data_IF_237571280247
#
_entry.id   IF_237571280247
#
_cell.length_a   1.000
_cell.length_b   1.000
_cell.length_c   1.000
_cell.angle_alpha   90.00
_cell.angle_beta   90.00
_cell.angle_gamma   90.00
#
_symmetry.space_group_name_H-M   'P 1'
#
loop_
_entity.id
_entity.type
_entity.pdbx_description
1 polymer ?
#
# COMPACT_ATOMS: atom_id res chain seq x y z
N UNK A 1 47.92 -16.33 -34.73
CA UNK A 1 47.75 -15.10 -35.79
C UNK A 1 46.67 -15.41 -36.95
N UNK A 2 46.98 -16.39 -37.43
CA UNK A 2 46.53 -17.06 -38.41
C UNK A 2 44.90 -17.33 -38.38
N UNK A 3 44.64 -17.75 -37.22
CA UNK A 3 42.92 -18.28 -36.30
C UNK A 3 42.29 -17.09 -36.39
N UNK A 4 42.71 -16.01 -36.13
CA UNK A 4 42.03 -14.66 -35.17
C UNK A 4 41.97 -13.85 -36.33
N UNK A 5 43.09 -14.03 -37.81
CA UNK A 5 42.60 -13.52 -38.95
C UNK A 5 41.63 -14.28 -39.99
N UNK A 6 41.77 -15.03 -39.90
CA UNK A 6 40.70 -16.20 -40.58
C UNK A 6 39.33 -15.94 -39.91
N UNK A 7 38.77 -16.09 -38.28
CA UNK A 7 37.82 -15.31 -37.41
C UNK A 7 37.37 -14.15 -38.04
N UNK A 8 38.50 -13.06 -38.11
CA UNK A 8 38.31 -11.74 -38.33
C UNK A 8 37.31 -11.46 -40.00
N UNK A 9 38.27 -12.11 -40.60
CA UNK A 9 37.93 -12.20 -42.02
C UNK A 9 36.47 -12.86 -42.42
N UNK A 10 36.32 -13.56 -41.77
CA UNK A 10 35.00 -14.70 -41.60
C UNK A 10 34.07 -13.64 -41.15
N UNK A 11 33.71 -13.19 -40.26
CA UNK A 11 32.68 -12.43 -39.19
C UNK A 11 32.64 -11.09 -40.56
N UNK A 12 33.75 -10.58 -40.69
CA UNK A 12 33.55 -9.15 -41.51
C UNK A 12 32.66 -9.45 -42.92
N UNK A 13 32.42 -11.04 -43.48
CA UNK A 13 31.69 -11.36 -44.90
C UNK A 13 30.60 -11.72 -44.14
N UNK A 14 29.98 -11.75 -42.57
CA UNK A 14 28.85 -12.39 -42.34
C UNK A 14 27.76 -10.99 -42.52
N UNK A 15 26.56 -10.77 -43.62
CA UNK A 15 25.95 -9.53 -43.50
C UNK A 15 25.09 -10.27 -41.68
N UNK A 16 25.10 -8.88 -41.37
CA UNK A 16 24.01 -9.01 -39.80
C UNK A 16 23.14 -9.82 -40.34
N UNK A 17 22.35 -11.13 -39.72
CA UNK A 17 20.62 -11.74 -40.07
C UNK A 17 19.79 -10.27 -40.26
N UNK A 18 19.06 -10.56 -41.36
CA UNK A 18 17.80 -10.08 -41.39
C UNK A 18 17.21 -9.82 -40.45
N UNK A 19 16.93 -9.22 -39.75
CA UNK A 19 15.91 -9.01 -38.46
C UNK A 19 14.65 -8.73 -39.08
N UNK A 20 13.68 -9.18 -39.83
CA UNK A 20 12.34 -8.51 -39.85
C UNK A 20 11.49 -8.09 -38.26
N UNK A 21 12.12 -6.73 -38.22
CA UNK A 21 11.76 -6.06 -36.95
C UNK A 21 10.22 -5.87 -36.96
N UNK A 22 9.33 -6.65 -36.79
CA UNK A 22 7.69 -6.22 -37.09
C UNK A 22 7.36 -5.66 -35.94
N UNK A 23 7.13 -3.79 -36.21
CA UNK A 23 7.02 -2.88 -35.14
C UNK A 23 5.56 -2.84 -35.51
N UNK A 24 4.99 -3.16 -34.33
CA UNK A 24 3.71 -2.75 -33.75
C UNK A 24 3.34 -1.36 -33.08
N UNK A 25 2.71 -0.35 -33.41
CA UNK A 25 2.02 0.31 -32.75
C UNK A 25 2.22 0.38 -31.08
N UNK A 26 2.17 -0.52 -30.40
CA UNK A 26 2.19 -1.04 -29.11
C UNK A 26 3.98 -1.75 -28.66
N UNK A 27 4.19 -2.13 -29.69
CA UNK A 27 5.40 -2.21 -29.33
C UNK A 27 6.17 -1.16 -29.25
N UNK A 28 5.72 -0.26 -29.93
CA UNK A 28 6.67 0.79 -30.24
C UNK A 28 6.49 1.99 -28.92
N UNK A 29 5.23 2.12 -28.84
CA UNK A 29 5.44 3.04 -27.25
C UNK A 29 5.54 2.46 -26.20
N UNK A 30 4.95 0.74 -25.80
CA UNK A 30 5.37 -0.14 -24.43
C UNK A 30 6.28 -0.84 -24.37
N UNK A 31 7.49 -1.05 -25.46
CA UNK A 31 8.66 -2.02 -25.46
C UNK A 31 8.12 -3.43 -25.19
N UNK A 32 7.08 -3.09 -24.96
CA UNK A 32 6.33 -4.56 -24.82
C UNK A 32 5.73 -5.46 -25.73
N UNK A 33 5.76 -7.11 -26.53
CA UNK A 33 4.69 -6.91 -27.51
C UNK A 33 3.55 -7.41 -26.92
N UNK A 34 2.49 -7.12 -28.01
CA UNK A 34 0.70 -6.57 -27.53
C UNK A 34 0.60 -8.71 -27.46
N UNK A 35 0.05 -8.47 -26.32
CA UNK A 35 -0.56 -10.67 -25.39
C UNK A 35 -1.57 -10.34 -26.22
N UNK A 36 -2.08 -11.36 -26.42
CA UNK A 36 -3.49 -12.34 -27.25
C UNK A 36 -4.56 -11.49 -26.04
N UNK A 37 -5.76 -11.51 -26.61
CA UNK A 37 -6.98 -11.09 -25.81
C UNK A 37 -6.90 -11.80 -24.39
N UNK A 38 -7.37 -11.08 -23.58
CA UNK A 38 -7.29 -11.65 -21.98
C UNK A 38 -7.99 -12.85 -21.43
N UNK A 39 -7.48 -13.67 -21.12
CA UNK A 39 -8.44 -14.82 -20.39
C UNK A 39 -7.98 -15.10 -19.06
N UNK A 40 -8.92 -16.08 -18.39
CA UNK A 40 -8.58 -16.20 -16.93
C UNK A 40 -7.36 -17.05 -16.73
N UNK A 41 -6.77 -17.70 -17.83
CA UNK A 41 -5.57 -18.51 -17.44
C UNK A 41 -4.30 -17.47 -17.96
N UNK A 42 -4.27 -16.70 -19.17
CA UNK A 42 -3.64 -15.95 -19.21
C UNK A 42 -3.05 -15.07 -18.41
N UNK A 43 -4.27 -14.41 -17.94
CA UNK A 43 -3.81 -12.82 -17.07
C UNK A 43 -3.16 -13.99 -15.49
N UNK A 44 -3.76 -14.99 -15.12
CA UNK A 44 -3.09 -16.04 -14.17
C UNK A 44 -1.71 -16.48 -14.59
N UNK A 45 -1.13 -16.78 -15.67
CA UNK A 45 0.27 -17.30 -16.16
C UNK A 45 1.11 -16.94 -16.69
N UNK A 46 0.40 -15.37 -17.60
CA UNK A 46 1.26 -14.58 -18.09
C UNK A 46 2.10 -13.88 -17.28
N UNK A 47 3.14 -13.78 -17.35
CA UNK A 47 4.57 -13.28 -16.80
C UNK A 47 5.53 -12.29 -17.47
N UNK A 48 5.62 -10.84 -17.14
CA UNK A 48 6.73 -10.13 -17.59
C UNK A 48 7.30 -9.48 -16.80
N UNK A 49 8.26 -9.67 -16.83
CA UNK A 49 9.10 -9.14 -15.19
C UNK A 49 9.26 -7.68 -15.33
N UNK A 50 8.91 -7.29 -14.05
CA UNK A 50 9.59 -5.93 -13.68
C UNK A 50 10.49 -6.03 -12.99
N UNK A 51 11.84 -5.85 -13.89
CA UNK A 51 13.63 -5.64 -12.95
C UNK A 51 13.04 -4.80 -11.48
N UNK A 52 12.78 -3.68 -11.74
CA UNK A 52 13.18 -2.92 -10.40
C UNK A 52 11.97 -2.83 -9.65
N UNK A 53 10.47 -3.34 -10.25
CA UNK A 53 10.04 -4.15 -8.83
C UNK A 53 10.29 -5.36 -8.44
N UNK A 54 10.53 -6.34 -9.04
CA UNK A 54 11.22 -7.43 -8.70
C UNK A 54 12.29 -7.15 -7.52
N UNK A 55 13.00 -6.54 -7.66
CA UNK A 55 14.40 -6.47 -6.90
C UNK A 55 14.05 -5.81 -5.61
N UNK A 56 12.89 -4.66 -5.67
CA UNK A 56 12.72 -4.37 -4.64
C UNK A 56 11.63 -5.24 -3.85
N UNK A 57 11.38 -6.24 -4.50
CA UNK A 57 10.06 -7.41 -3.23
C UNK A 57 11.49 -8.54 -3.21
N UNK A 58 12.31 -8.70 -3.80
CA UNK A 58 13.34 -9.97 -3.38
C UNK A 58 14.07 -8.94 -2.43
N UNK A 59 14.74 -8.12 -2.22
CA UNK A 59 15.31 -7.14 -0.69
C UNK A 59 13.94 -7.32 0.21
N UNK A 60 12.88 -6.85 -0.35
CA UNK A 60 12.27 -6.83 1.26
C UNK A 60 11.94 -8.42 1.32
N UNK A 61 11.34 -9.35 0.79
CA UNK A 61 11.38 -11.12 1.20
C UNK A 61 12.63 -11.36 2.24
N UNK A 62 14.13 -10.65 1.30
CA UNK A 62 15.03 -11.43 2.27
C UNK A 62 15.36 -10.66 3.52
N UNK A 63 14.89 -9.11 3.68
CA UNK A 63 14.64 -8.83 4.96
C UNK A 63 14.11 -9.19 5.53
N UNK A 64 12.55 -9.14 5.71
CA UNK A 64 11.44 -9.99 6.12
C UNK A 64 11.85 -11.75 7.08
N UNK A 65 12.46 -12.22 5.87
CA UNK A 65 13.11 -13.95 6.29
C UNK A 65 14.22 -13.48 6.89
N UNK A 66 15.06 -12.76 6.87
CA UNK A 66 16.17 -12.66 7.99
C UNK A 66 16.01 -11.83 9.01
N UNK A 67 14.52 -11.05 9.41
CA UNK A 67 14.22 -10.56 10.29
C UNK A 67 13.40 -12.15 11.69
N UNK A 68 12.74 -12.53 10.59
CA UNK A 68 11.92 -13.97 11.05
C UNK A 68 13.22 -14.53 12.04
N UNK A 69 14.03 -15.35 11.23
CA UNK A 69 15.40 -15.94 11.36
C UNK A 69 16.01 -15.60 12.55
N UNK A 70 16.31 -14.12 12.49
CA UNK A 70 16.94 -13.89 14.02
C UNK A 70 16.26 -14.01 15.34
N UNK A 71 14.81 -13.79 14.91
CA UNK A 71 13.80 -14.18 16.22
C UNK A 71 13.58 -15.82 16.71
N UNK A 72 13.40 -16.53 15.57
CA UNK A 72 13.45 -17.50 15.82
C UNK A 72 14.97 -17.92 16.40
N UNK A 73 15.80 -17.79 15.95
CA UNK A 73 16.95 -18.23 16.44
C UNK A 73 17.60 -17.44 17.95
N UNK A 74 17.04 -16.63 18.35
CA UNK A 74 16.95 -16.09 19.74
C UNK A 74 15.70 -16.53 20.94
N UNK A 75 14.69 -17.93 20.34
CA UNK A 75 14.17 -18.31 20.90
C UNK A 75 12.51 -17.79 20.88
N UNK A 76 12.64 -16.36 20.53
CA UNK A 76 11.01 -15.47 20.18
C UNK A 76 10.72 -16.28 19.37
N UNK A 77 9.02 -16.27 19.85
CA UNK A 77 7.82 -16.48 18.79
C UNK A 77 7.35 -15.88 17.60
N UNK A 78 7.69 -15.90 16.28
CA UNK A 78 6.59 -15.23 15.44
C UNK A 78 5.70 -15.76 15.26
N UNK A 79 4.83 -14.55 14.97
CA UNK A 79 2.96 -15.15 14.65
C UNK A 79 3.42 -15.92 13.12
N UNK A 80 3.29 -16.91 12.51
CA UNK A 80 2.95 -17.14 10.96
C UNK A 80 1.55 -17.22 10.08
N UNK A 81 1.03 -16.36 11.10
CA UNK A 81 0.07 -15.17 10.34
C UNK A 81 0.35 -14.08 9.78
N UNK A 82 1.68 -13.64 10.55
CA UNK A 82 2.25 -12.75 9.87
C UNK A 82 2.73 -12.95 8.50
N UNK A 83 3.91 -13.94 8.72
CA UNK A 83 3.96 -14.24 7.18
C UNK A 83 3.67 -14.61 6.22
N UNK A 84 2.52 -15.22 6.48
CA UNK A 84 1.45 -15.46 5.77
C UNK A 84 0.74 -14.19 4.97
N UNK A 85 0.45 -13.16 5.53
CA UNK A 85 0.05 -12.16 5.28
C UNK A 85 1.03 -11.39 4.54
N UNK A 86 2.30 -11.34 5.12
CA UNK A 86 3.45 -10.51 3.95
C UNK A 86 3.62 -11.28 2.75
N UNK A 87 3.84 -12.61 3.15
CA UNK A 87 3.54 -13.28 1.48
C UNK A 87 3.00 -12.78 0.56
N UNK A 88 1.20 -13.14 0.90
CA UNK A 88 0.14 -12.73 0.19
C UNK A 88 -0.08 -11.43 -0.33
N UNK A 89 0.87 -10.14 0.72
CA UNK A 89 0.48 -9.11 0.33
C UNK A 89 2.06 -8.79 -0.99
N UNK A 90 3.00 -9.46 -0.91
CA UNK A 90 4.25 -9.51 -1.94
C UNK A 90 3.37 -9.96 -2.76
N UNK A 91 2.63 -11.47 -2.84
CA UNK A 91 2.80 -11.83 -4.19
C UNK A 91 1.75 -11.22 -4.98
N UNK A 92 0.76 -10.30 -4.11
CA UNK A 92 -0.29 -9.64 -4.28
C UNK A 92 0.63 -8.06 -5.64
N UNK A 93 1.85 -7.55 -5.15
CA UNK A 93 2.05 -6.78 -5.48
C UNK A 93 3.10 -7.11 -7.20
N UNK A 94 3.66 -8.63 -6.61
CA UNK A 94 4.14 -9.07 -7.84
C UNK A 94 3.09 -9.40 -9.25
N UNK A 95 2.04 -9.90 -8.82
CA UNK A 95 0.80 -10.55 -9.81
C UNK A 95 0.49 -9.11 -10.18
N UNK A 96 0.44 -7.71 -9.62
CA UNK A 96 -0.05 -6.49 -9.93
C UNK A 96 0.78 -5.83 -11.07
N UNK A 97 2.16 -6.30 -10.62
CA UNK A 97 3.54 -4.96 -11.96
C UNK A 97 4.16 -5.85 -12.91
N UNK A 98 4.43 -7.60 -12.31
CA UNK A 98 5.34 -8.43 -12.97
C UNK A 98 4.16 -9.47 -13.24
N UNK A 99 3.37 -9.72 -13.19
CA UNK A 99 2.51 -11.10 -13.62
C UNK A 99 1.19 -10.78 -14.47
N UNK A 100 0.47 -11.69 -15.36
CA UNK A 100 -0.44 -11.31 -15.95
C UNK A 100 -1.15 -10.13 -15.91
N UNK A 101 -1.89 -9.70 -15.05
CA UNK A 101 -2.30 -8.19 -14.45
C UNK A 101 -1.58 -7.38 -14.63
N UNK A 102 -0.22 -7.02 -14.37
CA UNK A 102 0.86 -5.96 -14.37
C UNK A 102 1.03 -6.15 -16.09
N UNK A 103 1.45 -6.83 -17.04
CA UNK A 103 1.47 -7.59 -18.29
C UNK A 103 0.04 -6.35 -19.28
N UNK A 104 -1.21 -6.83 -18.92
CA UNK A 104 -2.38 -6.45 -19.08
C UNK A 104 -2.63 -4.93 -19.09
N UNK A 105 -2.35 -4.28 -17.93
CA UNK A 105 -2.33 -3.18 -17.32
C UNK A 105 -1.96 -2.03 -18.38
N UNK A 106 -0.61 -2.71 -19.21
CA UNK A 106 0.01 -1.44 -20.08
C UNK A 106 -1.25 -1.67 -21.34
N UNK A 107 -2.09 -2.18 -21.61
CA UNK A 107 -2.67 -2.18 -22.72
C UNK A 107 -4.56 -1.65 -22.45
N UNK A 108 -4.97 -1.75 -21.31
CA UNK A 108 -6.28 -1.41 -21.30
C UNK A 108 -6.37 -0.67 -19.73
N UNK A 109 -7.03 0.22 -19.83
CA UNK A 109 -7.63 0.83 -18.00
C UNK A 109 -8.40 0.36 -17.60
N UNK A 110 -9.43 -0.66 -17.88
CA UNK A 110 -9.77 -1.36 -17.00
C UNK A 110 -8.91 -2.48 -16.20
N UNK A 111 -7.69 -3.18 -16.97
CA UNK A 111 -6.46 -3.49 -16.46
C UNK A 111 -5.87 -3.28 -15.53
N UNK A 112 -5.35 -1.79 -15.82
CA UNK A 112 -4.61 -0.74 -15.17
C UNK A 112 -5.19 -0.49 -13.95
N UNK A 113 -6.42 0.05 -14.14
CA UNK A 113 -7.33 -0.13 -12.55
C UNK A 113 -7.43 -1.26 -11.53
N UNK A 114 -7.29 -2.10 -12.20
CA UNK A 114 -7.47 -3.63 -11.25
C UNK A 114 -5.74 -3.85 -10.85
N UNK A 115 -5.38 -3.45 -11.20
CA UNK A 115 -3.96 -3.76 -11.40
C UNK A 115 -3.40 -2.28 -10.18
N UNK A 116 -3.53 -1.21 -10.32
CA UNK A 116 -3.68 -0.11 -9.37
C UNK A 116 -4.55 -0.48 -7.76
N UNK A 117 -5.39 -1.05 -7.82
CA UNK A 117 -6.46 -1.43 -7.03
C UNK A 117 -5.91 -2.52 -6.04
N UNK A 118 -5.50 -3.77 -6.36
CA UNK A 118 -4.57 -4.27 -6.38
C UNK A 118 -3.24 -4.05 -5.30
N UNK A 119 -2.75 -2.87 -6.00
CA UNK A 119 -1.88 -2.32 -5.51
C UNK A 119 -1.92 -0.91 -4.07
N UNK A 120 -3.07 -0.59 -4.43
CA UNK A 120 -3.86 0.47 -3.11
C UNK A 120 -4.17 -0.27 -2.33
N UNK A 121 -4.94 -0.90 -2.45
CA UNK A 121 -6.10 -1.50 -2.16
C UNK A 121 -5.51 -2.92 -1.04
N UNK A 122 -5.34 -4.02 -1.61
CA UNK A 122 -5.37 -5.49 -1.77
C UNK A 122 -3.88 -5.97 -0.99
N UNK A 123 -3.01 -5.79 -1.48
CA UNK A 123 -1.71 -6.28 -0.98
C UNK A 123 -0.66 -5.17 0.28
N UNK A 124 -1.23 -4.15 0.41
CA UNK A 124 -1.11 -3.09 1.65
C UNK A 124 -1.65 -3.87 3.12
N UNK A 125 -2.66 -4.05 2.74
CA UNK A 125 -3.19 -4.87 3.71
C UNK A 125 -2.28 -5.88 4.29
N UNK A 126 -1.95 -7.03 3.39
CA UNK A 126 -1.23 -8.05 4.17
C UNK A 126 0.20 -7.57 4.33
N UNK A 127 0.93 -6.08 3.75
CA UNK A 127 2.03 -5.82 3.91
C UNK A 127 2.24 -5.80 5.54
N UNK A 128 0.68 -5.01 5.87
CA UNK A 128 0.77 -3.91 7.09
C UNK A 128 0.37 -5.03 8.20
N UNK A 129 -0.30 -6.03 8.12
CA UNK A 129 -0.76 -7.34 8.91
C UNK A 129 1.02 -7.74 9.17
N UNK A 130 1.76 -7.87 8.12
CA UNK A 130 3.05 -8.93 8.07
C UNK A 130 3.54 -8.32 9.32
N UNK A 131 3.61 -6.90 9.69
CA UNK A 131 4.04 -5.65 10.86
C UNK A 131 5.55 -6.23 10.30
N UNK A 132 5.69 -5.33 9.57
CA UNK A 132 7.50 -5.43 9.12
C UNK A 132 8.57 -4.22 9.97
N UNK A 133 7.65 -3.41 10.44
CA UNK A 133 8.19 -2.06 11.12
C UNK A 133 8.62 -2.62 12.32
N UNK A 134 7.55 -3.91 13.48
CA UNK A 134 7.73 -4.17 14.44
C UNK A 134 9.01 -5.34 14.51
N UNK A 135 8.84 -6.08 12.95
CA UNK A 135 9.93 -6.95 12.84
C UNK A 135 11.31 -6.28 12.70
N UNK A 136 11.57 -5.32 12.02
CA UNK A 136 12.61 -4.57 11.87
C UNK A 136 12.87 -4.02 13.79
N UNK A 137 12.30 -3.36 14.08
CA UNK A 137 12.65 -2.93 15.49
C UNK A 137 12.91 -4.07 17.03
N UNK A 138 12.50 -5.11 15.93
CA UNK A 138 12.80 -6.48 17.07
C UNK A 138 13.82 -7.05 16.50
N UNK A 139 14.63 -6.76 15.50
CA UNK A 139 15.51 -7.33 15.08
C UNK A 139 17.19 -6.76 14.78
N UNK A 140 16.62 -5.15 14.44
CA UNK A 140 17.71 -4.51 14.14
C UNK A 140 18.75 -4.30 15.40
N UNK A 141 20.37 -4.13 15.21
CA UNK A 141 21.31 -4.14 16.28
C UNK A 141 21.26 -3.14 17.03
N UNK A 142 21.03 -3.19 18.42
CA UNK A 142 21.19 -2.03 19.05
C UNK A 142 22.79 -1.34 19.11
N UNK A 143 22.43 -0.47 19.87
CA UNK A 143 24.07 0.38 19.89
C UNK A 143 25.03 -0.25 20.77
N UNK A 144 25.98 0.31 20.88
CA UNK A 144 27.20 -0.81 21.94
C UNK A 144 27.34 -0.20 23.21
N UNK A 145 26.50 0.90 23.15
CA UNK A 145 26.89 1.51 24.64
C UNK A 145 25.50 2.96 24.53
N UNK A 146 25.22 3.28 25.72
CA UNK A 146 24.37 4.31 25.79
C UNK A 146 24.51 5.43 24.79
N UNK A 147 25.51 6.14 24.39
CA UNK A 147 25.80 7.67 23.56
C UNK A 147 25.81 7.22 22.20
N UNK A 148 25.67 6.17 21.80
CA UNK A 148 25.58 5.49 20.50
C UNK A 148 24.24 4.97 19.77
N UNK A 149 23.56 5.72 19.13
CA UNK A 149 21.87 5.79 18.23
C UNK A 149 22.80 4.99 17.46
N UNK A 150 22.55 3.54 17.67
CA UNK A 150 23.08 2.16 16.82
C UNK A 150 21.82 2.30 16.06
N UNK A 151 21.84 1.64 14.46
CA UNK A 151 20.53 1.01 13.36
C UNK A 151 19.44 1.11 14.08
N UNK A 152 18.76 0.19 15.12
CA UNK A 152 17.54 0.69 16.03
C UNK A 152 17.27 2.03 16.30
N UNK A 153 18.21 2.84 17.17
CA UNK A 153 17.56 3.98 17.85
C UNK A 153 17.36 4.96 16.61
N UNK A 154 18.28 5.48 15.47
CA UNK A 154 18.24 5.92 14.61
C UNK A 154 17.19 5.67 13.84
N UNK A 155 16.68 4.36 13.35
CA UNK A 155 15.22 4.34 12.96
C UNK A 155 14.10 4.47 14.19
N UNK A 156 13.98 4.45 15.16
CA UNK A 156 13.25 5.19 16.32
C UNK A 156 13.38 6.40 16.12
N UNK A 157 14.30 6.94 16.23
CA UNK A 157 14.16 8.82 15.46
C UNK A 157 13.62 9.07 15.12
N UNK A 158 13.51 8.46 13.25
CA UNK A 158 13.35 8.57 11.88
C UNK A 158 11.32 8.33 12.16
N UNK A 159 10.93 7.24 12.92
CA UNK A 159 9.64 6.72 13.27
C UNK A 159 9.23 7.89 13.87
N UNK A 160 10.00 8.70 14.75
CA UNK A 160 9.06 9.67 15.64
C UNK A 160 9.58 11.20 15.42
N UNK A 161 10.18 10.93 13.93
CA UNK A 161 10.33 12.47 14.02
C UNK A 161 9.16 13.42 12.90
N UNK A 162 9.16 14.51 13.07
CA UNK A 162 8.14 15.57 12.90
C UNK A 162 7.30 15.22 11.00
N UNK A 163 8.45 14.87 10.54
CA UNK A 163 7.86 13.95 8.81
C UNK A 163 6.96 13.04 9.18
N UNK A 164 7.46 11.68 10.13
CA UNK A 164 6.95 10.41 10.46
C UNK A 164 5.75 11.04 11.18
N UNK A 165 5.34 12.29 11.84
CA UNK A 165 3.96 12.55 12.32
C UNK A 165 3.31 13.42 11.70
N UNK A 166 3.65 14.10 10.79
CA UNK A 166 2.99 14.58 9.67
C UNK A 166 2.61 13.36 8.91
N UNK A 167 3.16 12.58 8.32
CA UNK A 167 2.29 11.43 7.19
C UNK A 167 1.84 11.10 7.69
N UNK A 168 1.50 10.04 8.82
CA UNK A 168 1.39 9.02 9.33
C UNK A 168 -0.08 10.18 10.34
N UNK A 169 -0.45 11.30 9.78
CA UNK A 169 -1.69 11.92 10.44
C UNK A 169 -2.70 11.77 9.33
N UNK A 170 -3.83 11.08 9.92
CA UNK A 170 -4.89 10.15 9.04
C UNK A 170 -5.65 11.32 7.82
N UNK A 171 -5.60 12.38 8.35
CA UNK A 171 -6.01 13.51 7.13
C UNK A 171 -5.35 13.81 5.93
N UNK A 172 -3.91 14.23 6.52
CA UNK A 172 -3.03 13.66 5.19
C UNK A 172 -2.35 12.01 4.30
N UNK A 173 -2.99 11.19 5.14
CA UNK A 173 -2.88 9.71 4.77
C UNK A 173 -3.63 9.80 4.10
N UNK A 174 -5.30 10.63 4.39
CA UNK A 174 -6.51 10.01 3.55
C UNK A 174 -6.29 10.88 2.03
N UNK A 175 -5.36 12.46 2.23
CA UNK A 175 -5.31 12.92 1.22
C UNK A 175 -4.14 12.86 0.44
N UNK A 176 -3.38 11.90 0.61
CA UNK A 176 -1.90 11.38 -0.46
C UNK A 176 -3.21 10.57 -0.97
N UNK A 177 -3.55 9.07 -0.32
CA UNK A 177 -4.68 8.17 -0.99
C UNK A 177 -5.61 8.82 -1.68
N UNK A 178 -6.04 9.39 -1.35
CA UNK A 178 -7.42 9.42 -2.59
C UNK A 178 -7.49 10.97 -2.98
N UNK A 179 -6.65 11.71 -2.76
CA UNK A 179 -6.47 13.16 -3.53
C UNK A 179 -5.26 12.98 -4.42
N UNK A 180 -4.53 11.72 -4.65
CA UNK A 180 -3.61 11.29 -5.62
C UNK A 180 -4.51 10.45 -6.50
N UNK A 181 -5.32 9.94 -6.38
CA UNK A 181 -6.41 9.39 -7.61
C UNK A 181 -6.78 10.80 -8.56
N UNK A 182 -7.36 11.70 -7.74
CA UNK A 182 -8.02 12.91 -8.34
C UNK A 182 -6.95 13.64 -9.22
N UNK A 183 -5.42 13.58 -8.66
CA UNK A 183 -4.21 14.50 -8.85
C UNK A 183 -3.84 13.04 -10.67
N UNK A 184 -3.90 12.25 -10.12
CA UNK A 184 -3.59 11.78 -11.29
C UNK A 184 -3.90 11.60 -12.59
N UNK A 185 -5.98 11.06 -12.51
CA UNK A 185 -6.50 10.67 -13.14
C UNK A 185 -7.59 11.47 -14.03
N UNK A 186 -7.92 12.96 -13.15
CA UNK A 186 -8.71 13.63 -13.40
C UNK A 186 -7.29 15.58 -14.05
N UNK A 187 -5.89 14.58 -14.30
CA UNK A 187 -5.12 15.85 -15.07
C UNK A 187 -4.35 14.97 -16.14
N UNK A 188 -3.37 15.79 -16.78
CA UNK A 188 -2.62 15.40 -17.34
C UNK A 188 -1.47 14.52 -17.05
N UNK A 189 -1.52 13.82 -16.42
CA UNK A 189 -0.53 13.17 -15.47
C UNK A 189 -0.70 11.90 -15.59
N UNK A 190 -1.98 11.45 -15.95
CA UNK A 190 -2.60 10.32 -16.03
C UNK A 190 -1.58 9.59 -17.43
N UNK A 191 -2.28 10.35 -18.06
CA UNK A 191 -1.76 10.21 -19.74
C UNK A 191 -0.24 10.77 -20.06
N UNK A 192 0.51 11.24 -19.30
CA UNK A 192 2.03 11.68 -19.42
C UNK A 192 2.86 10.69 -19.29
N UNK A 193 2.07 10.06 -17.73
CA UNK A 193 2.57 9.21 -17.06
C UNK A 193 2.58 7.59 -17.74
N UNK A 194 1.88 6.98 -18.28
CA UNK A 194 1.56 6.27 -19.47
C UNK A 194 2.13 5.72 -20.08
N UNK A 195 2.94 6.89 -20.80
CA UNK A 195 3.94 6.69 -22.28
C UNK A 195 5.59 6.17 -21.97
N UNK A 196 5.58 5.82 -20.40
CA UNK A 196 6.89 5.33 -19.89
C UNK A 196 7.07 4.72 -19.45
N UNK A 197 7.82 3.80 -19.26
CA UNK A 197 8.28 2.72 -18.43
C UNK A 197 8.06 3.11 -16.67
N UNK A 198 9.16 4.32 -16.77
CA UNK A 198 9.67 5.32 -15.75
C UNK A 198 8.33 5.82 -15.08
N UNK A 199 7.20 6.04 -15.63
CA UNK A 199 6.00 6.79 -15.21
C UNK A 199 5.11 5.47 -14.54
N UNK A 200 4.77 4.52 -15.10
CA UNK A 200 4.06 3.00 -14.86
C UNK A 200 4.84 2.87 -13.78
N UNK A 201 5.92 2.93 -13.43
CA UNK A 201 6.54 2.20 -12.37
C UNK A 201 6.47 3.41 -11.44
N UNK A 202 6.66 4.80 -11.19
CA UNK A 202 6.08 5.44 -10.61
C UNK A 202 4.77 5.78 -9.83
N UNK A 203 3.25 5.36 -10.68
CA UNK A 203 2.70 5.05 -10.35
C UNK A 203 2.03 3.78 -9.61
N UNK A 204 2.71 2.85 -10.22
CA UNK A 204 2.98 1.50 -9.22
C UNK A 204 3.25 1.83 -7.68
N UNK A 205 4.34 2.16 -7.66
CA UNK A 205 5.17 2.38 -6.37
C UNK A 205 4.76 3.32 -5.70
N UNK A 206 3.52 4.37 -5.97
CA UNK A 206 2.98 5.54 -5.10
C UNK A 206 1.69 4.97 -5.00
N UNK A 207 1.00 4.42 -5.54
CA UNK A 207 0.04 3.68 -4.96
C UNK A 207 -0.13 2.50 -4.00
N UNK A 208 0.85 1.45 -4.12
CA UNK A 208 1.51 0.71 -3.32
C UNK A 208 2.07 1.74 -2.05
N UNK A 209 2.96 2.49 -1.99
CA UNK A 209 3.01 3.12 -1.05
C UNK A 209 1.66 4.38 -0.09
N UNK A 210 0.99 4.71 -0.88
CA UNK A 210 -0.15 5.35 -0.47
C UNK A 210 -1.09 4.22 0.14
N UNK A 211 -1.28 3.43 -0.17
CA UNK A 211 -2.02 2.16 0.69
C UNK A 211 -1.52 1.71 1.30
N UNK A 212 0.03 1.07 1.61
CA UNK A 212 0.63 0.90 2.61
C UNK A 212 0.89 1.94 4.04
N UNK A 213 0.88 3.47 3.48
CA UNK A 213 0.40 4.48 4.68
C UNK A 213 -0.77 4.74 4.88
N UNK A 214 -1.61 4.29 4.17
CA UNK A 214 -3.54 4.58 4.83
C UNK A 214 -3.66 3.71 5.44
N UNK A 215 -3.38 2.36 4.95
CA UNK A 215 -3.62 0.81 5.74
C UNK A 215 -2.85 1.38 7.30
N UNK A 216 -1.97 1.04 6.90
CA UNK A 216 -0.87 1.49 8.40
C UNK A 216 -1.49 2.35 9.59
N UNK A 217 -2.07 3.68 8.72
CA UNK A 217 -2.67 4.45 10.02
C UNK A 217 -3.86 3.99 10.53
N UNK A 218 -4.42 3.31 9.37
CA UNK A 218 -6.15 2.94 10.24
C UNK A 218 -6.36 1.64 10.81
N UNK A 219 -5.13 0.67 10.52
CA UNK A 219 -4.99 -1.05 11.10
C UNK A 219 -4.56 -0.93 12.35
N UNK A 220 -3.08 -0.08 12.27
CA UNK A 220 -2.33 0.04 13.64
C UNK A 220 -1.80 -1.05 14.43
N UNK A 221 -1.06 -1.88 12.97
CA UNK A 221 -0.71 -3.18 13.64
C UNK A 221 0.87 -2.63 14.62
N UNK A 222 1.54 -2.08 13.60
CA UNK A 222 2.89 -1.36 13.92
C UNK A 222 3.16 -0.21 14.42
N UNK A 223 3.59 0.11 15.15
CA UNK A 223 4.06 1.01 16.42
C UNK A 223 4.45 2.71 15.22
N UNK A 224 2.91 3.65 15.35
CA UNK A 224 2.94 5.01 15.11
C UNK A 224 3.35 5.67 16.11
N UNK A 225 3.55 7.59 15.87
CA UNK A 225 4.09 8.20 16.30
C UNK A 225 2.20 8.79 16.93
N UNK A 226 2.12 8.46 17.94
CA UNK A 226 0.41 9.00 18.75
C UNK A 226 -0.50 7.93 18.47
N UNK A 227 -1.55 7.71 19.44
CA UNK A 227 -2.81 7.04 18.86
C UNK A 227 -3.44 7.84 18.30
N UNK A 228 -4.18 7.50 17.45
CA UNK A 228 -5.21 7.43 16.50
C UNK A 228 -6.37 7.29 17.30
N UNK A 229 -7.48 8.22 17.96
CA UNK A 229 -8.54 7.64 18.29
C UNK A 229 -9.83 7.13 17.49
N UNK A 230 -10.72 5.60 17.89
CA UNK A 230 -11.26 4.91 17.15
C UNK A 230 -11.93 5.68 16.49
N UNK A 231 -12.77 6.61 16.98
CA UNK A 231 -13.83 7.47 16.29
C UNK A 231 -13.40 8.04 15.05
N UNK A 232 -11.85 9.01 15.18
CA UNK A 232 -11.15 9.36 14.06
C UNK A 232 -11.01 8.47 13.17
N UNK A 233 -10.42 7.05 13.13
CA UNK A 233 -10.16 6.00 12.03
C UNK A 233 -11.67 5.99 11.84
N UNK A 234 -12.42 5.71 12.12
CA UNK A 234 -14.02 5.23 11.69
C UNK A 234 -14.00 6.54 10.64
N UNK A 235 -14.48 7.78 11.08
CA UNK A 235 -14.86 8.83 10.65
C UNK A 235 -13.73 9.13 9.03
N UNK A 236 -12.62 8.74 9.35
CA UNK A 236 -11.68 8.81 8.11
C UNK A 236 -11.93 7.42 7.26
N UNK A 237 -12.36 6.81 7.59
CA UNK A 237 -12.43 5.53 6.57
C UNK A 237 -13.99 5.28 5.78
N UNK A 238 -14.85 6.39 6.31
CA UNK A 238 -16.19 6.74 6.01
C UNK A 238 -15.54 7.87 5.05
N UNK A 239 -15.06 8.78 5.34
CA UNK A 239 -15.08 9.61 4.15
C UNK A 239 -13.77 8.98 2.89
N UNK A 240 -13.02 8.03 3.01
CA UNK A 240 -12.61 7.55 2.56
C UNK A 240 -13.38 6.77 1.16
N UNK A 241 -14.28 5.64 2.27
CA UNK A 241 -14.93 5.05 1.03
C UNK A 241 -15.94 6.46 0.27
N UNK A 242 -16.35 7.19 0.94
CA UNK A 242 -17.22 8.02 0.16
C UNK A 242 -16.39 9.22 -1.22
N UNK A 243 -15.46 9.19 -0.73
CA UNK A 243 -14.34 10.24 -1.43
C UNK A 243 -13.69 9.10 -3.00
N UNK A 244 -13.48 7.84 -2.40
CA UNK A 244 -13.20 6.96 -3.62
C UNK A 244 -14.19 6.50 -4.31
N UNK A 245 -15.69 6.25 -3.71
CA UNK A 245 -17.10 6.02 -4.30
C UNK A 245 -17.03 7.13 -5.51
N UNK A 246 -17.10 8.48 -5.44
CA UNK A 246 -17.17 9.84 -5.57
C UNK A 246 -16.40 9.52 -7.13
N UNK A 247 -14.92 9.52 -6.69
CA UNK A 247 -13.82 9.24 -8.08
C UNK A 247 -14.31 7.99 -9.16
N UNK A 248 -14.83 7.30 -8.27
CA UNK A 248 -15.47 5.77 -8.97
C UNK A 248 -16.67 6.04 -9.93
N UNK A 249 -17.88 6.71 -9.76
CA UNK A 249 -18.72 6.77 -10.54
C UNK A 249 -18.26 8.58 -11.27
N UNK A 250 -17.42 9.19 -10.83
CA UNK A 250 -17.24 10.36 -11.60
C UNK A 250 -16.38 9.85 -13.38
N UNK A 251 -15.59 8.51 -13.12
CA UNK A 251 -14.80 8.16 -14.29
C UNK A 251 -16.42 7.19 -14.75
N UNK A 252 -16.45 6.54 -14.09
CA UNK A 252 -17.90 5.99 -15.04
C UNK A 252 -18.56 6.65 -15.63
N UNK A 253 -19.24 7.69 -15.43
CA UNK A 253 -19.89 8.84 -16.06
C UNK A 253 -19.55 9.74 -17.10
N UNK A 254 -17.93 9.73 -17.07
CA UNK A 254 -17.06 10.74 -17.78
C UNK A 254 -17.51 10.35 -19.92
N UNK A 255 -17.59 10.95 -19.91
CA UNK A 255 -17.60 10.75 -21.74
C UNK A 255 -16.78 11.48 -22.77
N UNK A 256 -15.60 11.29 -21.88
CA UNK A 256 -14.00 11.92 -22.77
C UNK A 256 -13.42 10.14 -22.16
N UNK A 257 -12.48 10.36 -23.02
CA UNK A 257 -11.27 9.47 -22.56
C UNK A 257 -9.95 10.26 -21.35
N UNK A 258 -9.62 9.54 -19.85
CA UNK A 258 -8.78 10.83 -19.58
C UNK A 258 -7.07 10.32 -19.78
N UNK A 259 -6.92 8.99 -20.41
CA UNK A 259 -5.39 8.66 -21.28
C UNK A 259 -5.24 9.77 -21.66
N UNK A 260 -5.77 10.93 -22.29
CA UNK A 260 -4.90 11.41 -23.44
C UNK A 260 -4.83 10.80 -24.46
N UNK A 261 -5.92 9.55 -25.03
CA UNK A 261 -5.35 9.09 -26.29
C UNK A 261 -4.04 7.88 -26.25
N UNK A 262 -3.49 7.77 -25.16
CA UNK A 262 -2.74 6.13 -24.98
C UNK A 262 -3.44 5.45 -25.65
N UNK A 263 -3.78 4.97 -25.08
CA UNK A 263 -4.94 3.60 -25.29
C UNK A 263 -5.29 3.28 -26.92
N UNK A 264 -5.75 4.68 -27.41
CA UNK A 264 -5.94 4.43 -28.89
C UNK A 264 -4.72 4.43 -29.47
N UNK A 265 -3.38 4.64 -29.33
CA UNK A 265 -2.26 4.53 -29.78
C UNK A 265 -1.88 3.18 -30.40
N UNK A 266 -2.07 2.35 -29.42
CA UNK A 266 -2.30 0.80 -28.45
C UNK A 266 -1.93 0.16 -30.21
N UNK A 267 -3.57 0.53 -30.63
CA UNK A 267 -4.41 0.04 -32.11
C UNK A 267 -4.89 -1.48 -31.26
N UNK A 268 -5.10 -1.46 -30.17
CA UNK A 268 -5.33 -3.28 -29.26
C UNK A 268 -6.44 -3.98 -30.18
N UNK A 269 -6.41 -5.14 -30.61
CA UNK A 269 -7.17 -5.54 -31.42
C UNK A 269 -8.60 -6.84 -30.64
N UNK A 270 -8.11 -6.65 -29.19
CA UNK A 270 -9.29 -7.17 -28.41
C UNK A 270 -9.34 -5.90 -27.56
N UNK A 271 -10.59 -5.67 -27.26
CA UNK A 271 -11.75 -4.49 -26.42
C UNK A 271 -11.55 -3.23 -27.32
N UNK A 272 -12.17 -3.21 -28.18
CA UNK A 272 -11.77 -1.76 -28.73
C UNK A 272 -12.76 -0.27 -28.66
N UNK A 273 -13.44 -0.82 -27.92
CA UNK A 273 -14.44 0.85 -27.22
C UNK A 273 -13.81 0.77 -25.71
N UNK A 274 -12.88 2.30 -25.96
CA UNK A 274 -12.02 2.47 -24.64
C UNK A 274 -12.72 3.17 -23.96
N UNK A 275 -13.98 3.38 -24.38
CA UNK A 275 -14.50 4.02 -23.76
C UNK A 275 -15.62 3.13 -22.13
N UNK A 276 -15.89 2.31 -22.94
CA UNK A 276 -16.51 1.02 -22.59
C UNK A 276 -15.50 0.68 -21.51
N UNK A 277 -14.14 0.05 -21.92
CA UNK A 277 -13.32 -0.34 -21.21
C UNK A 277 -13.13 1.32 -19.68
N UNK A 278 -12.88 2.35 -20.08
CA UNK A 278 -12.79 3.27 -19.17
C UNK A 278 -14.01 2.97 -17.64
N UNK A 279 -15.25 2.81 -18.42
CA UNK A 279 -15.96 2.82 -17.52
C UNK A 279 -16.07 1.36 -16.52
N UNK A 280 -15.78 0.14 -17.11
CA UNK A 280 -15.26 -0.76 -16.67
C UNK A 280 -13.96 -0.70 -15.58
N UNK A 281 -13.07 0.24 -15.34
CA UNK A 281 -11.82 0.96 -14.77
C UNK A 281 -12.37 1.07 -13.85
N UNK A 282 -13.52 2.61 -14.01
CA UNK A 282 -14.75 2.49 -12.44
C UNK A 282 -15.43 1.90 -12.06
N UNK A 283 -15.80 1.08 -12.97
CA UNK A 283 -16.69 -0.11 -12.03
C UNK A 283 -16.06 -0.60 -10.86
N UNK A 284 -14.66 -1.12 -11.76
CA UNK A 284 -13.66 -2.33 -10.83
C UNK A 284 -13.09 -1.37 -9.55
N UNK A 285 -12.68 -0.16 -9.67
CA UNK A 285 -12.53 0.75 -8.86
C UNK A 285 -13.41 1.23 -7.45
N UNK A 286 -14.49 0.98 -7.60
CA UNK A 286 -15.83 0.95 -6.61
C UNK A 286 -15.85 0.22 -6.29
N UNK A 287 -16.02 -1.42 -6.65
CA UNK A 287 -15.71 -3.11 -6.22
C UNK A 287 -14.93 -3.26 -5.37
N UNK A 288 -13.88 -2.90 -5.86
CA UNK A 288 -12.43 -3.32 -5.30
C UNK A 288 -12.11 -2.46 -4.05
N UNK A 289 -12.52 -1.16 -4.35
CA UNK A 289 -12.08 -0.23 -3.00
C UNK A 289 -12.80 0.14 -1.92
N UNK A 290 -14.29 -0.76 -2.09
CA UNK A 290 -15.67 -0.52 -1.23
C UNK A 290 -15.36 -1.80 0.12
N UNK A 291 -14.84 -3.04 -0.75
CA UNK A 291 -14.76 -4.47 -0.05
C UNK A 291 -13.76 -4.09 1.51
N UNK A 292 -12.16 -4.00 1.07
CA UNK A 292 -11.31 -3.87 1.73
C UNK A 292 -11.18 -2.88 2.82
N UNK A 293 -11.98 -1.78 2.20
CA UNK A 293 -11.98 -0.50 3.10
C UNK A 293 -13.18 -1.41 4.27
N UNK A 294 -14.58 -1.47 4.00
CA UNK A 294 -15.45 -2.31 4.87
C UNK A 294 -14.84 -2.83 5.69
N UNK A 295 -13.77 -3.85 5.38
CA UNK A 295 -13.52 -5.19 5.79
C UNK A 295 -12.48 -4.27 7.07
N UNK A 296 -11.72 -3.39 6.59
CA UNK A 296 -10.90 -2.17 7.80
C UNK A 296 -11.57 -1.62 9.07
N UNK A 297 -12.98 -1.49 8.54
CA UNK A 297 -14.21 -0.76 9.24
C UNK A 297 -14.24 -1.71 10.59
N UNK A 298 -14.65 -2.96 9.41
CA UNK A 298 -15.31 -4.23 10.69
C UNK A 298 -13.81 -4.36 12.00
N UNK A 299 -12.90 -4.22 11.19
CA UNK A 299 -11.68 -4.74 12.23
C UNK A 299 -11.22 -3.47 13.27
N UNK A 300 -11.67 -2.34 12.58
CA UNK A 300 -11.17 -1.16 13.45
C UNK A 300 -12.09 -1.12 14.90
N UNK A 301 -13.50 -1.45 14.22
CA UNK A 301 -14.61 -1.49 15.79
C UNK A 301 -14.11 -2.52 16.41
N UNK A 302 -14.11 -3.77 15.74
CA UNK A 302 -13.64 -4.81 16.71
C UNK A 302 -12.19 -4.53 17.64
N UNK A 303 -11.48 -4.15 17.18
CA UNK A 303 -10.32 -3.21 18.14
C UNK A 303 -10.65 -2.32 18.89
N UNK A 304 -11.49 -1.46 18.51
CA UNK A 304 -11.98 -0.27 19.36
C UNK A 304 -13.14 -0.77 20.93
N UNK A 305 -13.91 -1.96 20.34
CA UNK A 305 -14.75 -2.64 21.47
C UNK A 305 -14.02 -3.15 22.60
N UNK A 306 -12.66 -3.95 21.99
CA UNK A 306 -11.32 -4.81 22.61
C UNK A 306 -10.79 -4.33 23.73
N UNK A 307 -10.57 -2.55 23.35
CA UNK A 307 -9.80 -1.65 23.87
C UNK A 307 -10.82 -0.98 25.14
N UNK A 308 -11.60 -0.74 24.86
CA UNK A 308 -12.92 0.06 25.48
C UNK A 308 -13.03 -1.08 26.89
N UNK A 309 -13.37 -2.58 26.65
CA UNK A 309 -13.20 -3.79 27.35
C UNK A 309 -12.60 -4.06 28.54
N UNK A 310 -11.10 -3.74 27.68
CA UNK A 310 -9.82 -4.00 28.59
C UNK A 310 -10.05 -2.73 29.35
N UNK A 311 -10.17 -1.13 28.78
CA UNK A 311 -10.12 0.03 30.09
C UNK A 311 -11.23 -0.28 30.81
N UNK A 312 -12.46 -0.45 30.95
CA UNK A 312 -13.30 -0.41 31.72
C UNK A 312 -13.10 -1.46 32.78
N UNK A 313 -12.34 -3.10 32.37
CA UNK A 313 -12.11 -3.59 33.46
C UNK A 313 -10.33 -3.23 33.75
N UNK A 314 -9.59 -2.29 33.75
CA UNK A 314 -8.92 -1.49 34.08
C UNK A 314 -9.23 -0.36 35.37
N UNK A 315 -10.34 0.16 35.32
CA UNK A 315 -11.14 1.11 36.19
C UNK A 315 -11.33 0.71 37.18
N UNK A 316 -12.60 -0.85 36.72
CA UNK A 316 -12.84 -2.01 38.04
C UNK A 316 -12.52 -2.09 38.76
N UNK A 317 -10.86 -2.85 38.29
CA UNK A 317 -9.88 -3.58 39.37
C UNK A 317 -9.45 -2.13 39.70
N UNK A 318 -9.32 -0.63 39.24
CA UNK A 318 -8.79 0.16 40.03
C UNK A 318 -9.58 0.78 41.18
N UNK A 319 -10.63 0.75 40.76
CA UNK A 319 -12.08 1.02 42.16
C UNK A 319 -11.62 -0.05 43.23
N UNK A 320 -11.97 -1.11 42.78
CA UNK A 320 -11.91 -2.56 43.80
C UNK A 320 -10.59 -2.22 44.77
N UNK A 321 -9.25 -1.86 44.23
CA UNK A 321 -8.51 -1.99 45.04
C UNK A 321 -8.64 -0.28 45.74
N UNK A 322 -9.16 0.89 45.28
CA UNK A 322 -9.14 1.91 45.93
C UNK A 322 -10.34 1.94 47.41
N UNK A 323 -11.11 0.97 47.21
CA UNK A 323 -11.88 0.12 47.76
C UNK A 323 -11.45 -0.75 49.13
N UNK A 324 -10.59 -1.51 48.69
CA UNK A 324 -9.88 -2.57 49.60
C UNK A 324 -9.11 -1.73 50.74
N UNK A 325 -8.99 -0.72 49.63
CA UNK A 325 -7.88 0.44 50.96
C UNK A 325 -8.21 1.48 51.66
N UNK A 326 -9.43 1.23 51.61
CA UNK A 326 -10.46 2.67 52.08
C UNK A 326 -10.05 3.59 51.66
N UNK A 327 -9.22 3.84 50.25
CA UNK A 327 -8.96 4.88 49.50
C UNK A 327 -10.02 5.38 48.32
N UNK A 328 -10.24 7.04 48.36
CA UNK A 328 -11.19 7.42 47.60
C UNK A 328 -10.66 6.71 45.96
N UNK A 329 -11.55 6.07 45.26
CA UNK A 329 -11.39 6.05 43.90
C UNK A 329 -11.44 7.25 43.03
N UNK A 330 -11.01 7.03 41.61
CA UNK A 330 -11.02 8.13 40.75
C UNK A 330 -12.55 9.16 40.24
N UNK A 331 -13.21 8.51 40.61
CA UNK A 331 -14.68 9.17 40.68
C UNK A 331 -14.82 9.99 42.02
N UNK A 332 -14.58 9.78 43.08
CA UNK A 332 -14.78 9.68 44.27
C UNK A 332 -14.08 11.38 44.76
N UNK A 333 -12.87 10.99 44.18
CA UNK A 333 -11.67 12.08 43.67
C UNK A 333 -12.47 13.13 42.98
N UNK A 334 -13.30 12.90 41.62
CA UNK A 334 -13.26 13.68 40.88
C UNK A 334 -14.68 14.37 41.65
N UNK A 335 -15.83 13.94 41.88
CA UNK A 335 -16.66 14.35 42.48
C UNK A 335 -16.11 15.43 43.85
N UNK A 336 -15.44 15.16 44.56
CA UNK A 336 -14.67 15.83 45.76
C UNK A 336 -14.33 17.18 44.78
N UNK A 337 -13.35 17.18 43.99
CA UNK A 337 -13.22 17.84 43.09
C UNK A 337 -14.14 19.02 42.07
N UNK A 338 -15.61 18.78 42.28
CA UNK A 338 -16.63 18.90 41.50
C UNK A 338 -17.42 19.86 42.48
N UNK A 339 -17.64 19.51 44.15
CA UNK A 339 -18.27 20.00 45.20
C UNK A 339 -17.22 21.14 45.68
N UNK A 340 -15.73 20.73 45.62
CA UNK A 340 -15.29 22.41 45.88
C UNK A 340 -15.21 23.42 44.95
N UNK A 341 -15.30 23.35 43.53
CA UNK A 341 -15.41 24.43 42.29
C UNK A 341 -16.77 25.15 42.64
N UNK A 342 -17.99 24.00 42.73
CA UNK A 342 -19.45 24.48 43.29
C UNK A 342 -19.15 25.53 44.65
N UNK A 343 -18.67 24.97 45.25
CA UNK A 343 -18.22 25.57 47.11
C UNK A 343 -17.94 27.29 46.68
N UNK A 344 -16.68 27.07 45.74
CA UNK A 344 -16.19 28.43 45.45
C UNK A 344 -16.74 29.40 44.87
N UNK A 345 -17.64 29.02 44.02
CA UNK A 345 -18.64 29.92 42.66
C UNK A 345 -19.65 30.11 44.09
N UNK A 346 -20.32 29.69 44.91
CA UNK A 346 -21.20 30.33 45.89
C UNK A 346 -20.72 30.90 46.68
N UNK A 347 -19.17 31.15 46.86
CA UNK A 347 -18.60 31.99 47.89
C UNK A 347 -18.38 33.16 47.20
N UNK A 348 -18.48 33.52 45.93
CA UNK A 348 -18.36 34.74 45.42
C UNK A 348 -19.67 35.53 44.74
#
# INVERSE_FOLDING_TARGET
MFITLFVGSWLSTVAPPDRNIVSTPALLVTGIPMPQAPTLSRVLLSYDADGLMLALLIISVALYIKGVLILTRRGDKWPVSRTIAFALGISAVDFATSGGLGLYSHFAFSNHMMAHMVLGMIAPIGIVLGAPITLALRTLPQGRNKEEQGVRGSFIVLLHSRLSKFYTNPVVALAIFDGSLFSLYFTPLFGNLMQGHSGHFFMSLHFLLAGILFFQVIIGVDPLPGRVPYLVKIIIIFAAMSIHAYFSIALMSSTSLIDNGFFAQLERPWATDLLADQKLGGAIGWAMGEIPILLALVATFLQWQREDKKEAGRIDRAADRAAAMGEDDDLAQYNRYLAQLNRRDLSQ
#
